data_IF_886275413643
#
_entry.id   IF_886275413643
#
_cell.length_a   1.000
_cell.length_b   1.000
_cell.length_c   1.000
_cell.angle_alpha   90.00
_cell.angle_beta   90.00
_cell.angle_gamma   90.00
#
_symmetry.space_group_name_H-M   'P 1'
#
loop_
_entity.id
_entity.type
_entity.pdbx_description
1 polymer ?
#
# COMPACT_ATOMS: atom_id res chain seq x y z
N UNK A 1 4.80 -9.94 4.84
CA UNK A 1 6.34 -9.38 5.85
C UNK A 1 6.37 -10.25 7.21
N UNK A 2 8.01 -10.97 7.50
CA UNK A 2 8.14 -11.30 8.50
C UNK A 2 8.54 -9.88 9.64
N UNK A 3 8.92 -10.72 10.98
CA UNK A 3 9.31 -9.70 11.93
C UNK A 3 11.18 -9.78 11.68
N UNK A 4 11.77 -10.56 10.59
CA UNK A 4 13.12 -10.48 10.33
C UNK A 4 13.26 -9.39 9.57
N UNK A 5 12.28 -9.29 8.23
CA UNK A 5 11.87 -8.67 7.32
C UNK A 5 11.89 -6.76 7.79
N UNK A 6 11.18 -6.68 8.87
CA UNK A 6 10.94 -5.42 9.07
C UNK A 6 11.79 -4.90 10.08
N UNK A 7 12.73 -5.88 10.68
CA UNK A 7 14.06 -5.25 10.96
C UNK A 7 15.23 -4.91 10.34
N UNK A 8 15.17 -5.86 9.09
CA UNK A 8 16.12 -5.31 8.68
C UNK A 8 15.40 -4.01 7.17
N UNK A 9 14.60 -3.41 7.23
CA UNK A 9 14.08 -2.29 6.94
C UNK A 9 14.31 -1.29 7.66
N UNK A 10 14.12 -1.48 8.94
CA UNK A 10 13.92 -0.24 9.79
C UNK A 10 15.93 -0.13 10.48
N UNK A 11 16.64 -1.38 9.98
CA UNK A 11 17.79 -1.31 10.24
C UNK A 11 19.05 -0.09 8.83
N UNK A 12 18.12 0.29 7.89
CA UNK A 12 17.91 1.06 6.79
C UNK A 12 17.47 2.11 6.66
N UNK A 13 17.22 2.88 7.54
CA UNK A 13 16.43 4.05 7.92
C UNK A 13 17.45 4.88 8.22
N UNK A 14 17.24 6.37 7.79
CA UNK A 14 18.23 7.29 8.92
C UNK A 14 17.90 7.21 9.97
N UNK A 15 18.99 7.59 11.17
CA UNK A 15 18.68 7.21 12.50
C UNK A 15 18.08 8.60 12.88
N UNK A 16 18.04 9.14 12.28
CA UNK A 16 17.15 10.53 12.68
C UNK A 16 15.93 10.41 12.20
N UNK A 17 15.21 9.33 11.60
CA UNK A 17 14.05 9.08 11.12
C UNK A 17 13.13 8.80 12.75
N UNK A 18 11.50 9.60 12.16
CA UNK A 18 10.67 9.73 13.13
C UNK A 18 10.11 8.58 13.02
N UNK A 19 8.72 8.01 13.86
CA UNK A 19 7.81 7.14 14.02
C UNK A 19 6.63 7.05 12.67
N UNK A 20 7.04 8.01 12.35
CA UNK A 20 5.90 8.84 10.72
C UNK A 20 6.73 7.89 9.90
N UNK A 21 8.16 8.20 9.58
CA UNK A 21 8.75 7.46 8.43
C UNK A 21 8.94 5.87 8.75
N UNK A 22 8.77 5.60 9.93
CA UNK A 22 8.53 4.10 10.27
C UNK A 22 7.48 3.72 9.48
N UNK A 23 6.42 4.23 10.17
CA UNK A 23 4.90 3.56 9.88
C UNK A 23 4.36 4.02 8.16
N UNK A 24 5.33 4.85 7.83
CA UNK A 24 5.16 5.21 6.01
C UNK A 24 5.35 4.33 5.89
N UNK A 25 6.72 3.81 6.26
CA UNK A 25 7.70 2.52 5.06
C UNK A 25 6.84 1.73 5.01
N UNK A 26 6.57 1.21 6.21
CA UNK A 26 6.19 -0.14 6.82
C UNK A 26 4.25 -0.09 5.98
N UNK A 27 3.33 1.15 5.63
CA UNK A 27 2.54 1.00 4.77
C UNK A 27 3.04 0.81 3.73
N UNK A 28 3.70 1.50 2.47
CA UNK A 28 3.67 1.52 1.42
C UNK A 28 4.08 0.25 1.38
N UNK A 29 5.66 -0.49 1.79
CA UNK A 29 6.25 -2.04 1.69
C UNK A 29 4.68 -2.79 1.82
N UNK A 30 3.80 -2.97 2.43
CA UNK A 30 2.90 -3.82 2.88
C UNK A 30 1.63 -3.60 1.26
N UNK A 31 1.90 -2.03 0.94
CA UNK A 31 1.04 -2.03 0.05
C UNK A 31 1.45 -2.83 -1.01
N UNK A 32 2.71 -2.52 -1.58
CA UNK A 32 3.44 -3.45 -2.55
C UNK A 32 3.24 -4.80 -2.45
N UNK A 33 3.77 -5.18 -0.99
CA UNK A 33 3.59 -6.80 -1.27
C UNK A 33 2.27 -7.11 -1.48
N UNK A 34 1.43 -6.93 -0.83
CA UNK A 34 -0.53 -7.23 -1.10
C UNK A 34 -0.65 -6.75 -2.90
N UNK A 35 -0.21 -5.88 -3.35
CA UNK A 35 -0.03 -5.72 -4.83
C UNK A 35 0.52 -6.81 -5.76
N UNK A 36 1.57 -7.05 -5.32
CA UNK A 36 2.00 -8.28 -5.88
C UNK A 36 1.30 -9.70 -5.42
N UNK A 37 1.23 -10.04 -4.80
CA UNK A 37 -0.16 -11.08 -4.12
C UNK A 37 -1.39 -10.90 -5.04
N UNK A 38 -2.11 -9.94 -4.96
CA UNK A 38 -3.61 -9.45 -5.54
C UNK A 38 -3.22 -9.84 -6.87
N UNK A 39 -2.11 -9.79 -7.88
CA UNK A 39 -1.51 -10.46 -9.51
C UNK A 39 -1.83 -11.89 -9.31
N UNK A 40 -0.53 -12.22 -8.01
CA UNK A 40 -0.33 -13.59 -8.31
C UNK A 40 -1.82 -14.64 -8.39
N UNK A 41 -2.60 -14.40 -7.52
CA UNK A 41 -4.03 -14.80 -7.41
C UNK A 41 -4.99 -14.36 -8.02
N UNK A 42 -4.30 -13.81 -8.94
CA UNK A 42 -5.19 -13.21 -10.12
C UNK A 42 -6.57 -11.94 -9.46
N UNK A 43 -6.66 -11.18 -8.78
CA UNK A 43 -7.46 -10.27 -7.81
C UNK A 43 -7.06 -9.17 -8.91
N UNK A 44 -7.17 -9.02 -10.21
CA UNK A 44 -7.09 -7.61 -10.85
C UNK A 44 -8.36 -7.25 -10.87
N UNK A 45 -8.48 -5.76 -11.71
CA UNK A 45 -9.25 -5.40 -12.40
C UNK A 45 -9.32 -4.42 -13.37
N UNK A 46 -10.38 -4.65 -14.55
CA UNK A 46 -9.95 -3.97 -15.77
C UNK A 46 -10.39 -2.75 -15.82
N UNK A 47 -9.99 -1.76 -16.44
CA UNK A 47 -9.57 -0.14 -16.34
C UNK A 47 -11.35 0.22 -16.42
N UNK A 48 -12.55 -0.54 -16.77
CA UNK A 48 -13.92 0.02 -16.90
C UNK A 48 -14.62 -0.52 -15.13
N UNK A 49 -14.00 -1.24 -14.94
CA UNK A 49 -13.94 -1.67 -13.16
C UNK A 49 -13.83 -1.04 -12.48
N UNK A 50 -12.82 -0.71 -12.41
CA UNK A 50 -12.07 0.60 -11.83
C UNK A 50 -12.81 2.16 -11.74
N UNK A 51 -13.12 2.60 -13.02
CA UNK A 51 -13.75 4.01 -13.41
C UNK A 51 -15.13 3.91 -12.40
N UNK A 52 -15.96 2.90 -12.94
CA UNK A 52 -16.98 2.63 -12.25
C UNK A 52 -17.24 2.68 -10.38
N UNK A 53 -15.95 2.06 -9.64
CA UNK A 53 -16.01 2.01 -8.35
C UNK A 53 -15.21 3.34 -8.16
N UNK A 54 -14.55 3.97 -8.43
CA UNK A 54 -14.55 5.60 -8.60
C UNK A 54 -15.11 6.75 -8.52
N UNK A 55 -16.71 6.43 -9.52
CA UNK A 55 -17.32 7.59 -9.52
C UNK A 55 -18.34 7.12 -8.65
N UNK A 56 -18.60 6.27 -7.55
CA UNK A 56 -19.24 6.18 -6.44
C UNK A 56 -18.81 7.25 -4.87
N UNK A 57 -17.52 7.56 -5.21
CA UNK A 57 -16.13 8.47 -4.50
C UNK A 57 -16.33 9.86 -4.66
N UNK A 58 -16.54 10.16 -6.40
CA UNK A 58 -16.39 11.05 -6.86
C UNK A 58 -17.84 11.88 -6.70
N UNK A 59 -19.14 10.73 -6.97
CA UNK A 59 -20.29 11.85 -6.64
C UNK A 59 -20.15 12.24 -5.37
N UNK A 60 -19.84 10.68 -4.10
CA UNK A 60 -20.12 11.95 -2.98
C UNK A 60 -19.33 13.15 -2.38
N UNK A 61 -18.41 13.38 -3.40
CA UNK A 61 -17.57 14.80 -2.79
C UNK A 61 -17.92 15.91 -3.64
N UNK A 62 -18.79 15.68 -4.67
CA UNK A 62 -19.41 16.38 -5.30
C UNK A 62 -20.70 17.13 -4.75
N UNK A 63 -20.64 17.04 -3.39
CA UNK A 63 -22.47 17.30 -3.06
C UNK A 63 -22.39 18.53 -1.33
#
# INVERSE_FOLDING_TARGET
MLKDDVKQMIDKLPEDCSIEDIQYTLYVRSKIEKGQKDIEEGHLLMNDEVKARMDKWLKKNNQ
#
